data_IF_205062931231
#
_entry.id   IF_205062931231
#
_cell.length_a   1.000
_cell.length_b   1.000
_cell.length_c   1.000
_cell.angle_alpha   90.00
_cell.angle_beta   90.00
_cell.angle_gamma   90.00
#
_symmetry.space_group_name_H-M   'P 1'
#
loop_
_entity.id
_entity.type
_entity.pdbx_description
1 polymer ?
#
# COMPACT_ATOMS: atom_id res chain seq x y z
N UNK A 1 21.24 1.59 15.28
CA UNK A 1 20.69 0.39 14.73
C UNK A 1 18.88 0.72 16.18
N UNK A 2 17.76 0.48 15.25
CA UNK A 2 16.59 0.97 16.47
C UNK A 2 16.37 -0.32 17.26
N UNK A 3 15.64 0.31 18.15
CA UNK A 3 15.45 -1.08 19.43
C UNK A 3 13.89 -1.20 19.09
N UNK A 4 13.67 -2.37 19.07
CA UNK A 4 12.11 -2.44 19.12
C UNK A 4 10.90 -1.64 19.68
N UNK A 5 11.70 -1.42 21.24
CA UNK A 5 10.84 -0.31 21.65
C UNK A 5 10.39 1.06 20.89
N UNK A 6 11.50 1.57 20.05
CA UNK A 6 11.48 2.66 19.01
C UNK A 6 10.30 2.55 17.75
N UNK A 7 10.62 0.99 17.58
CA UNK A 7 9.89 0.79 15.96
C UNK A 7 8.38 0.17 16.97
N UNK A 8 7.91 -0.14 17.43
CA UNK A 8 6.78 -0.56 18.16
C UNK A 8 6.17 0.68 18.24
N UNK A 9 6.93 1.50 19.08
CA UNK A 9 6.04 3.03 19.41
C UNK A 9 5.84 3.88 17.71
N UNK A 10 6.91 4.10 17.21
CA UNK A 10 6.89 4.78 16.08
C UNK A 10 5.51 4.38 14.83
N UNK A 11 6.12 2.64 14.99
CA UNK A 11 4.95 1.87 13.91
C UNK A 11 3.19 2.26 14.47
N UNK A 12 3.24 2.20 16.34
CA UNK A 12 1.49 2.50 16.59
C UNK A 12 1.71 3.46 16.49
N UNK A 13 2.06 4.50 16.69
CA UNK A 13 1.82 5.81 15.90
C UNK A 13 1.18 6.76 14.67
N UNK A 14 2.12 6.03 13.72
CA UNK A 14 1.85 6.07 12.41
C UNK A 14 0.45 5.53 12.25
N UNK A 15 0.08 4.39 12.95
CA UNK A 15 -1.13 3.42 12.32
C UNK A 15 -1.93 3.97 13.09
N UNK A 16 -1.91 4.75 14.28
CA UNK A 16 -3.04 5.26 14.93
C UNK A 16 -3.71 6.50 13.83
N UNK A 17 -2.21 7.40 13.62
CA UNK A 17 -2.82 8.67 13.11
C UNK A 17 -3.41 8.27 11.77
N UNK A 18 -2.92 6.78 11.01
CA UNK A 18 -3.23 7.11 9.75
C UNK A 18 -4.93 6.16 9.83
N UNK A 19 -5.43 5.75 10.88
CA UNK A 19 -6.84 5.40 11.23
C UNK A 19 -7.65 5.87 11.07
N UNK A 20 -7.31 6.86 12.27
CA UNK A 20 -7.76 8.27 12.58
C UNK A 20 -8.13 9.14 11.39
N UNK A 21 -6.94 9.05 10.39
CA UNK A 21 -7.68 10.22 9.09
C UNK A 21 -8.66 9.29 8.08
N UNK A 22 -8.59 7.69 8.43
CA UNK A 22 -9.28 7.30 7.51
C UNK A 22 -11.08 7.15 8.37
N UNK A 23 -11.04 7.62 9.51
CA UNK A 23 -12.45 7.59 10.65
C UNK A 23 -12.96 8.92 10.47
N UNK A 24 -12.34 9.88 9.79
CA UNK A 24 -12.57 11.44 9.99
C UNK A 24 -12.80 11.37 8.50
N UNK A 25 -12.18 10.86 7.13
CA UNK A 25 -12.96 10.85 5.76
C UNK A 25 -13.64 9.92 5.73
N UNK A 26 -14.05 9.06 6.23
CA UNK A 26 -14.92 8.24 6.12
C UNK A 26 -16.37 8.99 6.39
N UNK A 27 -16.16 10.05 7.53
CA UNK A 27 -17.63 10.41 7.65
C UNK A 27 -18.24 11.22 6.84
N UNK A 28 -17.41 12.16 5.94
CA UNK A 28 -17.62 12.55 4.84
C UNK A 28 -18.52 12.27 3.69
N UNK A 29 -18.76 10.45 3.66
CA UNK A 29 -19.05 9.79 3.18
C UNK A 29 -20.45 8.87 3.54
N UNK A 30 -20.87 9.42 4.62
CA UNK A 30 -21.97 8.91 5.66
C UNK A 30 -21.30 7.02 5.92
N UNK A 31 -21.93 7.05 7.16
CA UNK A 31 -21.57 5.51 7.90
C UNK A 31 -22.70 4.98 8.49
N UNK A 32 -23.87 5.39 7.96
CA UNK A 32 -25.44 4.77 8.41
C UNK A 32 -25.70 4.02 7.48
N UNK A 33 -26.84 3.67 7.32
CA UNK A 33 -27.94 2.87 6.51
C UNK A 33 -28.61 3.80 5.71
N UNK A 34 -28.82 3.13 4.76
CA UNK A 34 -30.19 3.62 3.48
C UNK A 34 -30.91 2.98 2.97
N UNK A 35 -31.85 3.11 1.97
CA UNK A 35 -32.86 2.17 1.42
C UNK A 35 -31.62 1.61 0.51
N UNK A 36 -30.57 1.76 0.05
CA UNK A 36 -29.53 1.22 -0.66
C UNK A 36 -28.41 0.24 -0.12
N UNK A 37 -28.02 0.35 1.57
CA UNK A 37 -27.70 -0.36 1.93
C UNK A 37 -26.79 0.31 3.13
N UNK A 38 -25.62 -0.32 3.36
CA UNK A 38 -24.93 0.40 4.52
C UNK A 38 -24.14 1.94 3.60
N UNK A 39 -24.07 3.04 3.74
CA UNK A 39 -23.08 3.83 3.01
C UNK A 39 -21.83 3.82 2.92
N UNK A 40 -21.30 4.06 1.62
CA UNK A 40 -20.05 4.13 1.48
C UNK A 40 -18.85 3.95 2.17
N UNK A 41 -18.83 5.42 3.56
CA UNK A 41 -18.28 5.57 4.45
C UNK A 41 -17.99 4.67 5.73
N UNK A 42 -19.20 3.74 5.60
CA UNK A 42 -19.56 2.85 6.81
C UNK A 42 -18.35 1.78 6.83
N UNK A 43 -18.08 1.26 6.07
CA UNK A 43 -16.81 0.13 5.68
C UNK A 43 -15.65 0.87 6.29
N UNK A 44 -14.81 1.63 5.61
CA UNK A 44 -13.58 2.34 5.53
C UNK A 44 -13.63 2.83 6.91
N UNK A 45 -14.98 3.75 8.09
CA UNK A 45 -14.75 3.85 9.39
C UNK A 45 -14.54 2.71 10.00
N UNK A 46 -15.10 1.28 10.08
CA UNK A 46 -14.35 0.14 11.03
C UNK A 46 -13.23 0.07 10.91
N UNK A 47 -12.70 -0.11 9.42
CA UNK A 47 -11.39 -0.20 9.63
C UNK A 47 -10.81 0.52 9.97
N UNK A 48 -11.23 1.91 9.87
CA UNK A 48 -10.22 2.83 10.39
C UNK A 48 -10.02 2.89 12.22
N UNK A 49 -11.49 2.83 12.74
CA UNK A 49 -11.51 2.21 13.95
C UNK A 49 -10.63 1.33 14.42
N UNK A 50 -11.30 0.41 13.73
CA UNK A 50 -10.19 -1.11 14.33
C UNK A 50 -8.73 -0.57 14.29
N UNK A 51 -7.95 -0.22 13.27
CA UNK A 51 -6.83 0.14 12.92
C UNK A 51 -6.26 1.09 14.52
N UNK A 52 -6.98 2.50 14.37
CA UNK A 52 -6.72 3.14 15.65
C UNK A 52 -6.67 2.50 16.96
N UNK A 53 -7.67 1.10 17.39
CA UNK A 53 -7.97 0.46 18.67
C UNK A 53 -6.70 -0.40 18.89
N UNK A 54 -6.44 -1.38 17.35
CA UNK A 54 -5.61 -1.79 17.80
C UNK A 54 -3.88 -1.05 18.16
N UNK A 55 -3.79 0.18 17.18
CA UNK A 55 -2.50 0.88 17.86
C UNK A 55 -2.61 1.18 18.92
N UNK A 56 -4.00 1.90 19.97
CA UNK A 56 -3.72 1.94 20.51
C UNK A 56 -3.34 1.02 21.55
N UNK A 57 -4.16 -0.06 22.36
CA UNK A 57 -3.98 -1.82 22.12
C UNK A 57 -2.16 -2.03 22.26
N UNK A 58 -1.82 -1.41 20.87
CA UNK A 58 -0.05 -1.72 20.56
C UNK A 58 0.80 -0.81 21.84
N UNK A 59 0.33 0.75 22.00
CA UNK A 59 1.01 1.52 22.41
C UNK A 59 0.95 1.09 23.95
N UNK A 60 -0.14 0.65 24.58
CA UNK A 60 -0.44 0.09 25.62
C UNK A 60 0.20 -0.95 26.63
N UNK A 61 0.39 -1.64 25.57
CA UNK A 61 1.10 -3.06 25.69
C UNK A 61 2.64 -2.60 25.53
N UNK A 62 3.16 -2.04 24.83
CA UNK A 62 4.48 -1.89 24.39
C UNK A 62 5.08 -0.66 26.28
N UNK A 63 4.51 0.17 26.13
CA UNK A 63 4.73 1.20 27.29
C UNK A 63 4.51 0.25 29.13
N UNK A 64 3.70 -0.38 29.02
CA UNK A 64 3.92 -1.72 30.18
C UNK A 64 4.88 -2.56 30.26
N UNK A 65 4.80 -3.04 28.98
CA UNK A 65 6.36 -3.65 29.24
C UNK A 65 7.90 -2.81 29.35
N UNK A 66 7.56 -1.65 28.98
CA UNK A 66 8.95 -0.55 29.06
C UNK A 66 9.00 -0.41 30.55
N UNK A 67 7.51 -0.18 31.50
CA UNK A 67 7.55 0.50 32.98
C UNK A 67 7.79 -1.24 33.76
N UNK A 68 7.48 -1.90 33.45
CA UNK A 68 8.06 -3.38 33.65
C UNK A 68 9.39 -3.97 33.54
N UNK A 69 10.35 -3.17 32.91
CA UNK A 69 11.87 -3.47 32.46
C UNK A 69 11.88 -4.74 31.64
N UNK A 70 11.32 -4.60 30.30
CA UNK A 70 11.12 -5.95 30.00
C UNK A 70 12.75 -5.51 28.69
N UNK A 71 13.49 -6.75 29.38
CA UNK A 71 14.83 -6.72 27.95
C UNK A 71 14.49 -6.65 26.54
N UNK A 72 13.34 -7.42 26.12
CA UNK A 72 12.79 -7.86 24.66
C UNK A 72 12.65 -6.74 23.94
N UNK A 73 12.64 -5.44 24.85
CA UNK A 73 12.35 -3.80 24.26
C UNK A 73 13.67 -3.19 23.59
N UNK A 74 14.82 -3.80 24.35
CA UNK A 74 16.24 -3.08 24.30
C UNK A 74 17.07 -4.01 22.71
N UNK A 75 15.69 -5.15 22.12
CA UNK A 75 16.54 -5.87 20.96
C UNK A 75 17.01 -4.71 19.99
N UNK A 76 17.42 -5.26 19.11
CA UNK A 76 17.70 -4.50 17.60
C UNK A 76 16.62 -5.07 16.90
N UNK A 77 16.00 -4.30 16.27
CA UNK A 77 14.56 -4.21 15.62
C UNK A 77 15.31 -4.31 14.00
N UNK A 78 15.54 -3.35 13.46
CA UNK A 78 16.22 -3.24 12.00
C UNK A 78 17.75 -3.72 12.14
N UNK A 79 18.40 -4.64 11.83
CA UNK A 79 19.46 -4.81 11.13
C UNK A 79 20.03 -4.08 9.82
N UNK A 80 20.69 -3.69 9.06
CA UNK A 80 20.51 -3.30 8.08
C UNK A 80 20.68 -3.70 7.02
N UNK A 81 21.09 -4.98 6.33
CA UNK A 81 20.61 -6.22 6.02
C UNK A 81 18.79 -6.08 5.63
N UNK A 82 18.17 -5.93 7.06
CA UNK A 82 16.80 -6.57 7.11
C UNK A 82 16.22 -4.98 6.58
N UNK A 83 16.77 -4.00 6.55
CA UNK A 83 16.07 -2.82 5.85
C UNK A 83 16.57 -2.43 4.60
N UNK A 84 17.78 -3.10 4.05
CA UNK A 84 17.71 -3.27 2.54
C UNK A 84 16.69 -4.09 2.05
N UNK A 85 16.44 -5.32 2.29
CA UNK A 85 15.01 -5.92 1.84
C UNK A 85 13.89 -5.01 1.80
N UNK A 86 13.94 -4.28 3.15
CA UNK A 86 12.92 -3.36 3.47
C UNK A 86 12.38 -2.36 1.87
N UNK A 87 13.70 -1.99 1.77
CA UNK A 87 13.62 -0.70 0.92
C UNK A 87 13.78 -1.10 -0.27
N UNK A 88 14.60 -2.61 -0.98
CA UNK A 88 14.27 -2.90 -1.83
C UNK A 88 12.37 -3.40 -3.07
N UNK A 89 11.87 -3.46 -1.89
CA UNK A 89 10.10 -3.88 -1.94
C UNK A 89 9.51 -2.47 -2.13
N UNK A 90 9.61 -1.55 -1.28
CA UNK A 90 9.41 -0.13 -1.38
C UNK A 90 10.19 0.76 -2.55
N UNK A 91 11.18 0.71 -2.78
CA UNK A 91 11.74 1.95 -3.72
C UNK A 91 10.63 1.51 -5.21
N UNK A 92 10.76 0.52 -5.35
CA UNK A 92 9.79 -0.09 -6.64
C UNK A 92 8.26 0.30 -6.72
N UNK A 93 7.57 -0.30 -5.40
CA UNK A 93 6.16 0.32 -5.21
C UNK A 93 6.05 1.96 -5.90
N UNK A 94 7.08 2.63 -4.90
CA UNK A 94 7.01 4.77 -5.05
C UNK A 94 7.43 4.58 -5.96
N UNK A 95 8.01 3.83 -6.88
CA UNK A 95 8.70 4.20 -7.79
C UNK A 95 6.75 4.19 -9.19
N UNK A 96 6.66 2.94 -8.90
CA UNK A 96 5.91 2.38 -9.69
C UNK A 96 4.20 3.61 -9.48
N UNK A 97 4.03 4.08 -8.32
CA UNK A 97 3.14 5.16 -7.98
C UNK A 97 3.15 6.72 -8.47
N UNK A 98 4.88 7.02 -8.68
CA UNK A 98 5.27 8.45 -9.30
C UNK A 98 5.05 8.09 -11.00
N UNK A 99 5.34 6.62 -11.52
CA UNK A 99 5.02 6.43 -12.80
C UNK A 99 3.58 6.27 -13.16
N UNK A 100 2.87 5.94 -12.60
CA UNK A 100 1.19 5.85 -12.77
C UNK A 100 0.71 7.01 -12.46
N UNK A 101 1.33 8.31 -12.22
CA UNK A 101 0.95 9.19 -11.91
C UNK A 101 1.28 10.65 -13.05
N UNK A 102 2.45 9.85 -13.72
CA UNK A 102 3.29 10.67 -14.72
C UNK A 102 3.16 10.37 -16.47
N UNK A 103 3.16 9.04 -16.19
CA UNK A 103 2.67 8.34 -17.27
C UNK A 103 1.74 7.18 -18.16
N UNK A 104 0.57 7.31 -17.11
CA UNK A 104 -0.16 6.59 -16.95
C UNK A 104 -0.36 4.78 -16.07
N UNK A 105 -1.09 4.45 -15.63
CA UNK A 105 -0.85 3.03 -15.06
C UNK A 105 -0.69 1.81 -15.72
N UNK A 106 -0.98 1.82 -17.45
CA UNK A 106 -1.12 0.87 -17.99
C UNK A 106 0.75 0.71 -18.55
N UNK A 107 1.52 1.97 -18.46
CA UNK A 107 2.95 1.88 -19.12
C UNK A 107 3.57 1.81 -17.29
N UNK A 108 2.97 2.31 -16.31
CA UNK A 108 4.32 2.17 -14.83
C UNK A 108 4.02 0.63 -14.48
N UNK A 109 2.74 -0.24 -15.16
CA UNK A 109 2.49 -1.43 -14.78
C UNK A 109 3.71 -1.99 -15.63
N UNK A 110 3.77 -1.94 -16.94
CA UNK A 110 4.52 -2.69 -17.89
C UNK A 110 5.84 -2.54 -16.75
N UNK A 111 6.57 -1.57 -16.54
CA UNK A 111 7.88 -1.04 -16.32
C UNK A 111 8.08 -1.69 -14.76
N UNK A 112 7.15 -1.72 -13.82
CA UNK A 112 7.13 -2.60 -12.98
C UNK A 112 6.68 -3.88 -12.85
N UNK A 113 6.19 -4.62 -13.84
CA UNK A 113 6.60 -6.05 -13.75
C UNK A 113 7.47 -6.06 -14.56
N UNK A 114 8.50 -5.80 -15.84
CA UNK A 114 9.52 -6.11 -15.97
C UNK A 114 10.40 -5.56 -15.12
N UNK A 115 10.32 -4.74 -14.38
CA UNK A 115 11.28 -4.40 -13.19
C UNK A 115 11.33 -5.67 -12.04
N UNK A 116 10.07 -6.07 -11.68
CA UNK A 116 9.91 -6.74 -10.60
C UNK A 116 10.35 -8.58 -11.10
N UNK A 117 10.07 -9.05 -12.08
CA UNK A 117 10.16 -9.70 -13.23
C UNK A 117 12.08 -10.12 -13.26
N UNK A 118 12.20 -9.16 -13.82
CA UNK A 118 13.37 -9.14 -14.26
C UNK A 118 14.87 -9.28 -13.31
N UNK A 119 14.49 -7.97 -12.19
CA UNK A 119 15.64 -7.50 -11.51
C UNK A 119 15.38 -8.28 -10.33
N UNK A 120 14.07 -8.56 -9.38
CA UNK A 120 14.16 -9.38 -8.34
C UNK A 120 13.65 -10.42 -8.51
N UNK A 121 13.05 -11.20 -9.31
CA UNK A 121 12.33 -12.57 -9.75
C UNK A 121 13.61 -12.92 -10.69
N UNK A 122 14.73 -12.57 -10.96
CA UNK A 122 15.68 -13.58 -12.14
C UNK A 122 15.57 -14.25 -13.15
N UNK A 123 13.63 -13.64 -13.58
CA UNK A 123 13.34 -14.65 -14.84
C UNK A 123 13.71 -13.67 -16.14
N UNK A 124 13.80 -14.66 -17.17
CA UNK A 124 13.97 -14.25 -18.43
C UNK A 124 13.29 -13.24 -19.33
N UNK A 125 14.10 -12.54 -19.56
CA UNK A 125 13.21 -11.25 -20.99
C UNK A 125 12.13 -11.60 -21.29
N UNK A 126 11.96 -12.56 -21.87
CA UNK A 126 10.72 -12.92 -22.84
C UNK A 126 9.42 -13.58 -21.64
N UNK A 127 10.01 -13.72 -20.69
CA UNK A 127 8.65 -14.63 -19.84
C UNK A 127 8.17 -12.89 -19.10
N UNK A 128 9.12 -11.76 -18.83
CA UNK A 128 8.97 -10.46 -18.49
C UNK A 128 8.51 -10.02 -19.15
N UNK A 129 8.64 -9.73 -19.83
CA UNK A 129 8.05 -8.96 -21.61
C UNK A 129 6.58 -9.34 -21.93
N UNK A 130 6.52 -10.79 -21.75
CA UNK A 130 5.54 -11.20 -22.09
C UNK A 130 4.18 -11.11 -21.40
N UNK A 131 4.46 -11.73 -19.87
CA UNK A 131 3.81 -11.27 -18.65
C UNK A 131 2.96 -10.47 -18.58
N UNK A 132 4.31 -8.58 -18.45
CA UNK A 132 3.70 -7.94 -17.96
C UNK A 132 2.76 -7.25 -19.12
N UNK A 133 2.92 -7.39 -20.60
CA UNK A 133 1.94 -7.18 -21.69
C UNK A 133 1.08 -7.74 -21.86
N UNK A 134 0.64 -9.15 -21.40
CA UNK A 134 -0.24 -9.59 -20.97
C UNK A 134 -0.90 -9.47 -20.19
N UNK A 135 -0.94 -8.79 -18.74
CA UNK A 135 -1.20 -8.08 -17.58
C UNK A 135 -1.73 -6.93 -17.91
N UNK A 136 -0.95 -6.30 -19.08
CA UNK A 136 -1.82 -5.19 -18.90
C UNK A 136 -3.15 -4.87 -20.13
N UNK A 137 -2.48 -5.91 -21.06
CA UNK A 137 -4.13 -6.50 -22.27
C UNK A 137 -5.18 -7.14 -21.51
N UNK A 138 -4.93 -7.69 -20.55
CA UNK A 138 -5.57 -8.43 -19.80
C UNK A 138 -6.97 -7.19 -18.94
N UNK A 139 -5.86 -6.39 -18.39
CA UNK A 139 -6.08 -5.25 -17.38
C UNK A 139 -6.90 -3.97 -18.05
N UNK A 140 -6.89 -3.61 -19.38
CA UNK A 140 -7.68 -2.93 -20.48
C UNK A 140 -8.62 -3.59 -21.07
N UNK A 141 -9.17 -5.43 -21.34
CA UNK A 141 -9.99 -5.82 -21.86
C UNK A 141 -11.22 -5.69 -20.32
N UNK A 142 -10.61 -6.35 -19.75
CA UNK A 142 -11.21 -6.23 -18.22
C UNK A 142 -11.92 -5.14 -17.61
N UNK A 143 -11.06 -4.18 -17.56
CA UNK A 143 -11.46 -2.44 -16.75
C UNK A 143 -12.36 -1.73 -17.98
N UNK A 144 -11.64 -1.17 -18.67
CA UNK A 144 -12.64 0.01 -19.97
C UNK A 144 -13.55 -0.78 -20.82
N UNK A 145 -12.70 -2.55 -21.45
CA UNK A 145 -13.53 -2.98 -22.62
C UNK A 145 -15.24 -3.21 -21.90
N UNK A 146 -15.00 -3.96 -20.68
CA UNK A 146 -16.13 -5.04 -20.17
C UNK A 146 -16.17 -4.20 -19.04
N UNK A 147 -15.81 -3.73 -17.94
CA UNK A 147 -16.87 -3.33 -16.97
C UNK A 147 -16.44 -1.47 -17.19
N UNK A 148 -16.46 -0.88 -18.10
CA UNK A 148 -16.29 0.76 -18.82
C UNK A 148 -15.57 1.27 -17.15
N UNK A 149 -14.69 1.32 -16.97
CA UNK A 149 -14.08 1.81 -15.80
C UNK A 149 -12.38 2.16 -16.09
N UNK A 150 -12.24 3.34 -16.45
CA UNK A 150 -11.08 3.53 -17.26
C UNK A 150 -9.94 3.89 -15.83
N UNK A 151 -8.96 3.16 -16.20
CA UNK A 151 -7.56 3.59 -15.51
C UNK A 151 -6.91 4.82 -15.79
N UNK A 152 -6.39 5.35 -14.93
CA UNK A 152 -5.21 6.42 -14.92
C UNK A 152 -4.31 6.63 -16.23
N UNK A 153 -4.91 7.55 -16.83
CA UNK A 153 -4.61 7.58 -18.36
C UNK A 153 -3.63 8.58 -18.05
N UNK A 154 -2.54 8.41 -18.81
CA UNK A 154 -1.10 9.30 -18.64
C UNK A 154 -1.04 10.23 -20.10
N UNK A 155 -0.18 11.18 -20.64
CA UNK A 155 0.10 11.67 -21.39
C UNK A 155 0.47 10.90 -22.51
N UNK A 156 0.92 9.17 -22.63
CA UNK A 156 0.91 8.45 -23.94
C UNK A 156 -0.25 7.77 -24.28
N UNK A 157 -1.33 7.92 -24.10
CA UNK A 157 -2.48 7.55 -24.23
C UNK A 157 -2.95 8.06 -25.19
N UNK A 158 -3.44 9.80 -24.90
CA UNK A 158 -3.70 10.65 -25.49
C UNK A 158 -3.16 10.73 -27.06
N UNK A 159 -1.66 10.42 -26.97
CA UNK A 159 -0.82 10.58 -28.08
C UNK A 159 -0.70 9.24 -29.52
N UNK A 160 -1.48 8.36 -28.78
CA UNK A 160 -1.60 6.85 -29.06
C UNK A 160 -2.94 7.10 -29.81
N UNK A 161 -3.73 7.69 -29.19
CA UNK A 161 -5.57 8.06 -29.90
C UNK A 161 -6.36 6.93 -29.18
N UNK A 162 -5.95 6.60 -27.59
CA UNK A 162 -6.70 6.17 -26.79
C UNK A 162 -7.53 6.24 -25.65
#
# INVERSE_FOLDING_TARGET
MITRFWAEIGTAILTLVFGLVIVKGSLEFGIGWDSSGPQPGAFPFYVGALVAAASLGTLALTLGKQLAGSPVLAESFIDAERGRRVLAFLLPLAAFVVLSVTLGMYVATILYLVFAMRFQGGYGWLASLATAFLTVAFLYLSLEKFFQIGLLKGPLEPLLGL
#
